data_IF_541797130219
#
_entry.id   IF_541797130219
#
_cell.length_a   1.000
_cell.length_b   1.000
_cell.length_c   1.000
_cell.angle_alpha   90.00
_cell.angle_beta   90.00
_cell.angle_gamma   90.00
#
_symmetry.space_group_name_H-M   'P 1'
#
loop_
_entity.id
_entity.type
_entity.pdbx_description
1 polymer ?
#
# COMPACT_ATOMS: atom_id res chain seq x y z
N UNK A 1 -23.61 -17.18 -5.86
CA UNK A 1 -22.05 -17.23 -5.29
C UNK A 1 -21.22 -17.73 -6.27
N UNK A 2 -19.63 -17.01 -5.79
CA UNK A 2 -18.49 -17.75 -6.33
C UNK A 2 -17.40 -17.28 -5.88
N UNK A 3 -16.31 -18.19 -5.76
CA UNK A 3 -15.25 -17.91 -5.02
C UNK A 3 -14.08 -17.63 -5.70
N UNK A 4 -12.70 -17.56 -5.43
CA UNK A 4 -11.42 -17.72 -6.17
C UNK A 4 -10.66 -17.95 -4.81
N UNK A 5 -9.39 -18.38 -5.17
CA UNK A 5 -8.27 -18.00 -4.91
C UNK A 5 -6.93 -17.14 -4.93
N UNK A 6 -6.45 -16.72 -4.65
CA UNK A 6 -5.00 -15.74 -4.57
C UNK A 6 -3.90 -16.29 -4.51
N UNK A 7 -3.35 -16.86 -5.97
CA UNK A 7 -1.69 -17.26 -5.67
C UNK A 7 -0.78 -16.11 -4.70
N UNK A 8 -0.09 -16.42 -3.89
CA UNK A 8 1.00 -15.90 -3.57
C UNK A 8 2.42 -15.76 -4.19
N UNK A 9 3.51 -16.54 -4.30
CA UNK A 9 4.59 -16.13 -5.06
C UNK A 9 4.97 -14.71 -4.32
N UNK A 10 6.55 -14.40 -5.15
CA UNK A 10 7.34 -13.51 -4.72
C UNK A 10 6.83 -11.95 -5.33
N UNK A 11 6.75 -10.96 -4.84
CA UNK A 11 6.56 -9.66 -5.08
C UNK A 11 7.68 -8.69 -4.51
N UNK A 12 7.80 -7.72 -4.82
CA UNK A 12 8.71 -6.35 -4.43
C UNK A 12 7.65 -5.01 -4.87
N UNK A 13 8.09 -4.50 -3.48
CA UNK A 13 7.92 -3.02 -4.05
C UNK A 13 8.56 -1.92 -3.09
N UNK A 14 8.95 -0.72 -3.97
CA UNK A 14 9.12 0.32 -3.20
C UNK A 14 8.54 1.68 -3.44
N UNK A 15 8.76 2.07 -1.72
CA UNK A 15 7.76 3.74 -1.84
C UNK A 15 8.66 4.42 -1.80
N UNK A 16 8.61 5.62 -2.11
CA UNK A 16 9.64 7.15 -2.03
C UNK A 16 8.59 7.81 -1.33
N UNK A 17 9.26 9.10 -0.99
CA UNK A 17 8.26 9.85 0.05
C UNK A 17 8.79 11.19 -0.64
N UNK A 18 7.93 11.97 -1.56
CA UNK A 18 8.20 13.08 -1.94
C UNK A 18 7.52 14.42 -0.55
N UNK A 19 8.29 15.40 -0.63
CA UNK A 19 8.32 16.94 -0.22
C UNK A 19 6.71 17.68 -0.18
N UNK A 20 6.27 17.29 -0.73
CA UNK A 20 4.86 17.27 -0.88
C UNK A 20 3.79 16.71 -0.36
N UNK A 21 4.32 15.53 0.30
CA UNK A 21 3.59 14.74 1.13
C UNK A 21 3.12 13.65 0.46
N UNK A 22 2.82 13.76 -0.86
CA UNK A 22 2.60 12.59 -1.73
C UNK A 22 4.05 11.15 -1.57
N UNK A 23 3.76 10.16 -2.40
CA UNK A 23 4.41 9.13 -2.07
C UNK A 23 4.38 8.24 -3.80
N UNK A 24 6.02 7.90 -4.28
CA UNK A 24 5.49 7.23 -5.89
C UNK A 24 5.89 6.03 -4.96
N UNK A 25 4.76 4.98 -5.32
CA UNK A 25 4.38 3.53 -5.09
C UNK A 25 5.28 2.51 -6.18
N UNK A 26 6.31 2.01 -6.47
CA UNK A 26 6.87 1.58 -7.17
C UNK A 26 6.87 -0.16 -7.44
N UNK A 27 6.68 -0.68 -8.83
CA UNK A 27 6.32 -2.10 -8.28
C UNK A 27 6.27 -3.14 -9.72
N UNK A 28 6.16 -4.23 -9.63
CA UNK A 28 7.02 -4.91 -10.73
C UNK A 28 5.72 -6.01 -11.55
N UNK A 29 4.36 -6.04 -11.05
CA UNK A 29 3.40 -6.39 -11.72
C UNK A 29 2.22 -5.69 -12.68
N UNK A 30 2.00 -6.19 -13.89
CA UNK A 30 1.48 -5.50 -15.04
C UNK A 30 -0.50 -4.83 -13.99
N UNK A 31 -0.58 -3.55 -14.40
CA UNK A 31 -1.94 -3.26 -13.85
C UNK A 31 -3.07 -4.45 -14.67
N UNK A 32 -3.67 -5.03 -14.16
CA UNK A 32 -4.48 -6.22 -14.23
C UNK A 32 -6.04 -5.71 -13.48
N UNK A 33 -7.12 -5.49 -14.24
CA UNK A 33 -8.67 -4.73 -13.81
C UNK A 33 -7.96 -3.56 -12.34
N UNK A 34 -6.88 -2.62 -12.93
CA UNK A 34 -7.29 -1.90 -12.63
C UNK A 34 -6.28 -2.18 -10.60
N UNK A 35 -5.72 -2.94 -10.87
CA UNK A 35 -5.13 -3.08 -9.39
C UNK A 35 -3.69 -2.36 -8.93
N UNK A 36 -3.34 -1.72 -9.84
CA UNK A 36 -2.46 -0.36 -9.08
C UNK A 36 -3.25 0.58 -8.19
N UNK A 37 -4.43 0.66 -8.65
CA UNK A 37 -5.80 1.47 -7.88
C UNK A 37 -5.80 0.78 -6.17
N UNK A 38 -5.70 -0.36 -6.25
CA UNK A 38 -5.87 -1.53 -4.95
C UNK A 38 -4.71 -1.50 -4.07
N UNK A 39 -3.37 -1.50 -4.97
CA UNK A 39 -2.12 -1.13 -4.68
C UNK A 39 -1.71 -0.10 -3.63
N UNK A 40 -2.17 1.04 -4.25
CA UNK A 40 -2.22 2.36 -3.41
C UNK A 40 -2.87 2.70 -2.32
N UNK A 41 -4.29 2.23 -2.49
CA UNK A 41 -5.34 2.04 -1.48
C UNK A 41 -4.64 1.51 -0.14
N UNK A 42 -3.95 0.04 -0.46
CA UNK A 42 -3.29 -0.65 1.02
C UNK A 42 -2.12 0.31 1.19
N UNK A 43 -1.30 0.93 0.30
CA UNK A 43 -0.07 1.81 0.81
C UNK A 43 -0.79 2.94 1.65
N UNK A 44 -1.87 3.70 0.94
CA UNK A 44 -2.53 4.46 1.47
C UNK A 44 -3.36 4.40 3.27
N UNK A 45 -3.76 3.62 3.20
CA UNK A 45 -4.57 2.93 4.34
C UNK A 45 -3.57 3.08 5.26
N UNK A 46 -2.10 1.95 5.10
CA UNK A 46 -1.12 1.79 5.63
C UNK A 46 -0.41 3.27 6.10
N UNK A 47 -0.39 4.09 5.50
CA UNK A 47 0.38 5.38 6.05
C UNK A 47 -0.34 6.25 6.80
N UNK A 48 -1.94 6.54 6.08
CA UNK A 48 -3.15 7.26 7.15
C UNK A 48 -3.01 8.44 6.11
N UNK A 49 -2.49 8.56 4.92
CA UNK A 49 -2.85 9.60 3.74
C UNK A 49 -4.03 9.32 2.54
N UNK A 50 -4.12 10.22 2.25
CA UNK A 50 -5.42 9.86 0.49
C UNK A 50 -4.68 9.24 -0.26
N UNK A 51 -5.62 7.84 -0.76
CA UNK A 51 -5.12 7.29 -2.26
C UNK A 51 -4.83 7.91 -3.10
N UNK A 52 -5.56 9.56 -3.89
CA UNK A 52 -4.68 10.56 -4.31
C UNK A 52 -3.20 10.93 -4.11
N UNK A 53 -2.83 10.72 -3.15
CA UNK A 53 -1.41 11.19 -2.66
C UNK A 53 -0.74 9.75 -3.13
N UNK A 54 -0.98 8.61 -3.70
CA UNK A 54 -0.07 8.08 -3.55
C UNK A 54 -0.25 7.36 -5.07
N UNK A 55 0.92 7.65 -5.99
CA UNK A 55 1.30 7.87 -7.53
C UNK A 55 2.06 6.76 -7.51
N UNK A 56 1.01 5.40 -7.61
CA UNK A 56 1.52 3.85 -8.45
C UNK A 56 2.55 3.73 -9.52
N UNK A 57 3.72 2.93 -10.02
CA UNK A 57 3.83 2.96 -11.13
C UNK A 57 4.27 1.62 -11.20
N UNK A 58 4.13 1.21 -12.31
CA UNK A 58 4.99 -0.30 -12.96
C UNK A 58 6.33 0.23 -13.55
N UNK A 59 7.37 -0.76 -13.04
CA UNK A 59 8.55 -0.31 -13.40
C UNK A 59 9.26 -1.85 -13.67
N UNK A 60 10.45 -1.65 -14.35
CA UNK A 60 11.46 -2.89 -14.44
C UNK A 60 11.97 -3.41 -13.35
N UNK A 61 11.75 -4.83 -13.18
CA UNK A 61 12.06 -5.74 -11.99
C UNK A 61 13.33 -5.72 -11.58
N UNK A 62 14.25 -5.54 -12.69
CA UNK A 62 15.91 -4.83 -12.18
C UNK A 62 16.12 -3.46 -11.11
N UNK A 63 14.93 -2.84 -11.46
CA UNK A 63 15.09 -1.38 -10.70
C UNK A 63 15.02 -2.13 -9.40
N UNK A 64 13.45 -2.79 -8.83
CA UNK A 64 13.06 -3.32 -7.25
C UNK A 64 13.20 -4.36 -7.02
N UNK A 65 13.25 -4.99 -7.67
CA UNK A 65 13.74 -6.54 -7.33
C UNK A 65 12.45 -7.60 -7.88
N UNK A 66 12.53 -9.17 -7.47
CA UNK A 66 11.94 -9.94 -8.80
C UNK A 66 10.66 -9.36 -7.82
N UNK A 67 9.23 -9.96 -9.42
CA UNK A 67 8.01 -10.12 -8.74
C UNK A 67 7.32 -11.15 -9.76
N UNK A 68 7.34 -12.33 -9.46
CA UNK A 68 6.55 -13.48 -10.24
C UNK A 68 5.51 -12.84 -11.26
N UNK A 69 5.64 -13.65 -12.42
CA UNK A 69 4.51 -13.29 -13.27
C UNK A 69 2.94 -13.34 -12.97
N UNK A 70 2.41 -12.58 -13.33
CA UNK A 70 0.86 -12.61 -12.72
C UNK A 70 -0.05 -13.81 -13.47
N UNK A 71 -0.60 -14.40 -12.29
CA UNK A 71 -1.42 -15.48 -12.99
C UNK A 71 -1.99 -15.91 -11.19
N UNK A 72 -2.80 -16.84 -11.45
CA UNK A 72 -3.68 -17.11 -9.49
C UNK A 72 -4.16 -15.46 -9.13
N UNK A 73 -4.51 -14.77 -9.55
CA UNK A 73 -5.08 -13.43 -9.30
C UNK A 73 -4.51 -13.35 -8.02
N UNK A 74 -2.96 -13.66 -8.24
CA UNK A 74 -2.34 -12.72 -6.98
C UNK A 74 -1.54 -11.43 -7.24
N UNK A 75 -2.19 -10.57 -7.75
CA UNK A 75 -1.05 -9.23 -7.88
C UNK A 75 -1.49 -8.36 -6.47
N UNK A 76 -3.04 -8.10 -5.91
CA UNK A 76 -3.72 -7.19 -5.26
C UNK A 76 -3.12 -8.11 -3.98
N UNK A 77 -3.18 -9.76 -3.57
CA UNK A 77 -2.87 -9.95 -2.76
C UNK A 77 -1.55 -9.76 -2.40
N UNK A 78 -0.18 -10.41 -3.16
CA UNK A 78 1.15 -11.15 -3.22
C UNK A 78 2.09 -9.34 -3.01
N UNK A 79 1.24 -8.93 -4.37
CA UNK A 79 2.21 -6.99 -4.73
C UNK A 79 1.63 -6.62 -3.53
N UNK A 80 0.12 -6.20 -3.35
CA UNK A 80 -0.43 -5.83 -2.09
C UNK A 80 0.62 -5.85 -0.78
N UNK A 81 0.58 -6.89 -0.70
CA UNK A 81 1.55 -7.45 1.15
C UNK A 81 2.78 -6.72 1.33
N UNK A 82 3.79 -6.78 -0.27
CA UNK A 82 4.91 -5.76 -0.79
C UNK A 82 4.59 -4.53 -0.23
N UNK A 83 3.57 -3.72 -0.98
CA UNK A 83 3.17 -2.52 -0.59
C UNK A 83 3.20 -2.37 0.65
N UNK A 84 2.38 -2.90 1.74
CA UNK A 84 2.07 -3.04 2.81
C UNK A 84 3.61 -3.03 3.47
N UNK A 85 4.25 -3.69 3.14
CA UNK A 85 5.74 -3.76 4.17
C UNK A 85 6.25 -2.65 3.76
N UNK A 86 6.41 -2.83 2.35
CA UNK A 86 7.27 -0.81 1.98
C UNK A 86 6.56 0.37 3.15
N UNK A 87 5.18 0.08 2.79
CA UNK A 87 4.41 1.37 3.49
C UNK A 87 5.12 1.20 5.15
N UNK A 88 5.27 -0.15 6.15
CA UNK A 88 5.53 -0.33 7.22
C UNK A 88 7.15 0.51 7.28
N UNK A 89 7.69 0.10 6.27
CA UNK A 89 9.26 0.37 6.46
C UNK A 89 9.21 2.15 6.14
N UNK A 90 8.40 2.63 5.60
CA UNK A 90 8.59 4.28 5.23
C UNK A 90 8.29 4.50 6.91
N UNK A 91 6.96 3.88 7.47
CA UNK A 91 6.91 4.46 8.58
C UNK A 91 7.50 4.38 10.05
N UNK A 92 8.43 3.24 10.07
CA UNK A 92 9.34 3.25 10.87
C UNK A 92 10.41 4.09 10.54
N UNK A 93 10.66 5.08 9.48
CA UNK A 93 12.04 6.02 9.12
C UNK A 93 11.28 7.13 8.98
N UNK A 94 9.94 7.48 8.85
CA UNK A 94 9.31 8.48 9.53
C UNK A 94 9.35 8.50 11.58
N UNK A 95 9.07 7.80 11.70
CA UNK A 95 9.17 7.74 13.23
C UNK A 95 10.86 8.25 14.10
N UNK A 96 11.87 7.14 13.04
CA UNK A 96 13.18 7.15 13.55
C UNK A 96 13.57 8.82 13.37
N UNK A 97 12.57 9.58 11.90
CA UNK A 97 13.26 10.99 11.76
C UNK A 97 12.90 12.33 12.31
N UNK A 98 11.36 11.47 13.38
CA UNK A 98 10.69 12.68 13.81
C UNK A 98 11.47 12.47 15.63
N UNK A 99 11.69 11.23 15.31
CA UNK A 99 12.46 11.28 16.96
C UNK A 99 14.38 12.31 16.77
N UNK A 100 14.25 12.42 15.82
CA UNK A 100 15.57 12.72 15.76
C UNK A 100 15.75 14.43 15.58
N UNK A 101 14.34 14.75 14.71
CA UNK A 101 13.92 16.37 15.09
C UNK A 101 14.06 16.70 16.25
N UNK A 102 12.83 15.85 17.01
CA UNK A 102 12.78 16.16 18.65
C UNK A 102 13.65 16.26 19.61
N UNK A 103 14.49 15.28 18.99
CA UNK A 103 16.15 14.82 20.04
C UNK A 103 15.24 13.62 21.03
N UNK A 104 14.65 13.34 20.77
CA UNK A 104 13.71 12.14 22.03
C UNK A 104 14.52 10.63 21.06
N UNK A 105 13.86 9.69 22.56
CA UNK A 105 14.26 8.03 21.69
C UNK A 105 12.98 7.84 20.92
N UNK A 106 13.23 6.99 19.60
CA UNK A 106 12.69 6.32 18.66
C UNK A 106 11.34 5.53 19.05
N UNK A 107 11.49 4.82 20.38
CA UNK A 107 10.80 4.19 21.13
C UNK A 107 9.64 4.86 21.97
N UNK A 108 9.45 6.24 22.02
CA UNK A 108 8.86 7.27 22.71
C UNK A 108 8.12 7.75 21.39
N UNK A 109 8.21 7.53 20.09
CA UNK A 109 7.39 8.41 19.31
C UNK A 109 6.45 7.00 18.39
N UNK A 110 5.70 7.10 17.84
CA UNK A 110 4.60 6.85 16.81
C UNK A 110 3.88 7.43 15.82
N UNK A 111 3.08 6.73 14.92
CA UNK A 111 2.63 6.72 13.76
C UNK A 111 1.42 6.51 13.25
N UNK A 112 0.54 6.73 13.25
CA UNK A 112 -0.95 6.43 13.64
C UNK A 112 -1.73 7.28 12.82
N UNK A 113 -2.53 7.05 11.74
CA UNK A 113 -3.58 7.95 11.11
C UNK A 113 -3.13 9.01 10.40
N UNK A 114 -1.41 8.96 9.78
CA UNK A 114 -1.11 9.72 9.28
C UNK A 114 -0.43 11.02 9.75
N UNK A 115 -0.29 10.61 11.03
CA UNK A 115 0.00 11.66 12.17
C UNK A 115 1.27 10.91 12.67
N UNK A 116 2.61 11.63 12.83
CA UNK A 116 3.37 11.09 14.02
C UNK A 116 3.78 12.01 15.47
N UNK A 117 3.86 11.02 16.41
CA UNK A 117 3.12 12.11 17.27
C UNK A 117 4.45 11.63 19.01
N UNK A 118 4.34 12.35 19.55
CA UNK A 118 5.12 11.88 20.89
C UNK A 118 4.27 11.18 21.86
N UNK A 119 4.61 9.93 22.11
CA UNK A 119 3.51 9.72 23.32
C UNK A 119 3.57 9.94 24.58
N UNK A 120 4.54 10.40 25.21
CA UNK A 120 4.51 11.25 26.48
C UNK A 120 4.22 13.04 26.20
N UNK A 121 4.16 13.93 25.06
CA UNK A 121 4.38 15.30 25.14
C UNK A 121 3.51 15.60 23.96
N UNK A 122 2.05 16.06 24.03
CA UNK A 122 1.30 16.22 23.16
C UNK A 122 1.38 17.66 21.92
N UNK A 123 2.44 18.01 22.32
CA UNK A 123 2.95 19.40 21.85
C UNK A 123 4.15 18.39 20.90
N UNK A 124 4.78 17.66 20.80
CA UNK A 124 5.14 16.41 19.53
C UNK A 124 4.74 16.13 18.35
N UNK A 125 3.70 16.99 17.79
CA UNK A 125 3.59 16.05 16.76
C UNK A 125 3.36 16.83 15.03
N UNK A 126 3.31 15.80 14.22
CA UNK A 126 3.80 16.68 12.73
C UNK A 126 2.84 15.79 11.87
N UNK A 127 1.77 15.85 11.22
CA UNK A 127 1.51 15.27 9.79
C UNK A 127 2.37 14.63 9.14
N UNK A 128 1.94 13.85 8.28
CA UNK A 128 3.05 13.34 7.50
C UNK A 128 3.50 14.17 6.43
N UNK A 129 2.60 14.72 6.00
CA UNK A 129 2.77 16.32 5.04
C UNK A 129 3.89 16.96 5.56
N UNK A 130 3.75 17.38 7.13
CA UNK A 130 4.63 18.14 7.34
C UNK A 130 5.73 17.70 8.14
N UNK A 131 5.87 16.50 7.99
CA UNK A 131 7.31 15.59 8.33
C UNK A 131 8.15 15.29 6.59
N UNK A 132 7.25 15.45 5.93
CA UNK A 132 7.98 14.88 4.59
C UNK A 132 8.66 16.38 3.99
N UNK A 133 7.83 17.91 4.59
CA UNK A 133 8.44 18.75 3.99
C UNK A 133 9.84 19.17 4.79
N UNK A 134 9.88 18.20 5.86
CA UNK A 134 10.92 18.90 6.12
C UNK A 134 12.55 17.48 6.10
N UNK A 135 12.30 16.68 5.55
CA UNK A 135 13.13 15.50 4.83
C UNK A 135 14.26 15.62 4.50
N UNK A 136 14.55 16.57 3.59
CA UNK A 136 15.56 17.21 2.42
C UNK A 136 16.73 18.07 3.62
N UNK A 137 15.94 18.71 4.62
CA UNK A 137 16.86 19.05 5.00
C UNK A 137 17.31 18.21 6.76
N UNK A 138 16.78 16.95 6.84
CA UNK A 138 17.07 16.34 8.47
C UNK A 138 17.52 15.21 7.61
N UNK A 139 17.86 15.28 6.85
CA UNK A 139 18.99 13.91 6.71
C UNK A 139 18.36 12.96 5.03
N UNK A 140 17.63 13.63 3.98
CA UNK A 140 17.06 13.19 2.55
C UNK A 140 16.18 12.41 2.75
N UNK A 141 15.83 12.21 1.59
CA UNK A 141 14.60 11.74 1.53
C UNK A 141 14.31 10.27 2.10
N UNK A 142 13.48 10.12 2.28
CA UNK A 142 12.81 8.58 2.67
C UNK A 142 12.39 7.17 1.74
N UNK A 143 12.67 6.30 1.67
CA UNK A 143 12.39 5.19 0.82
C UNK A 143 12.31 4.03 1.55
N UNK A 144 10.94 3.60 1.46
CA UNK A 144 10.71 2.11 1.70
C UNK A 144 10.79 1.14 0.66
N UNK A 145 11.12 -0.31 1.19
CA UNK A 145 11.42 -1.46 0.69
C UNK A 145 10.65 -2.87 1.09
N UNK A 146 9.60 -3.53 0.23
CA UNK A 146 9.15 -4.47 1.05
C UNK A 146 9.54 -5.78 -0.05
N UNK A 147 9.99 -6.86 0.34
CA UNK A 147 9.44 -7.99 -0.58
C UNK A 147 9.34 -9.41 0.33
N UNK A 148 8.41 -9.63 -0.59
CA UNK A 148 7.60 -10.85 0.36
C UNK A 148 7.44 -12.10 -0.59
N UNK A 149 7.37 -13.52 -0.03
CA UNK A 149 7.40 -14.45 -0.64
C UNK A 149 6.04 -15.56 0.22
N UNK A 150 4.59 -14.71 0.06
CA UNK A 150 3.80 -15.89 0.87
C UNK A 150 3.08 -16.89 0.37
N UNK A 151 3.01 -17.70 1.32
CA UNK A 151 2.68 -18.99 1.25
C UNK A 151 1.41 -19.25 1.57
N UNK A 152 0.91 -20.13 0.61
CA UNK A 152 -0.66 -19.63 0.99
C UNK A 152 -1.45 -19.24 0.34
N UNK A 153 -2.99 -19.01 0.13
CA UNK A 153 -3.57 -18.75 -0.67
C UNK A 153 -4.50 -17.82 0.12
N UNK A 154 -4.39 -16.28 -0.23
CA UNK A 154 -5.81 -15.12 -0.14
C UNK A 154 -7.38 -15.69 -0.57
N UNK A 155 -8.17 -15.31 -0.06
CA UNK A 155 -9.57 -15.71 -0.68
C UNK A 155 -10.26 -14.67 -1.09
N UNK A 156 -11.11 -14.85 -2.15
CA UNK A 156 -12.02 -13.79 -2.82
C UNK A 156 -13.26 -14.36 -2.62
N UNK A 157 -14.79 -13.84 -2.61
CA UNK A 157 -15.78 -14.48 -3.05
C UNK A 157 -16.89 -13.07 -3.36
N UNK A 158 -17.39 -13.44 -3.98
CA UNK A 158 -18.48 -12.72 -4.96
C UNK A 158 -19.59 -13.61 -4.27
N UNK A 159 -20.99 -12.42 -4.36
CA UNK A 159 -22.58 -12.90 -4.71
C UNK A 159 -23.36 -12.26 -5.46
N UNK A 160 -23.77 -12.37 -6.45
CA UNK A 160 -25.10 -11.99 -7.22
C UNK A 160 -26.25 -12.48 -7.33
N UNK A 161 -27.28 -11.19 -6.85
CA UNK A 161 -28.56 -11.71 -6.81
C UNK A 161 -29.32 -11.00 -7.81
N UNK A 162 -29.86 -11.86 -9.02
CA UNK A 162 -30.54 -11.40 -10.43
C UNK A 162 -32.50 -11.60 -9.77
N UNK A 163 -32.70 -11.21 -10.04
CA UNK A 163 -34.17 -11.15 -10.39
C UNK A 163 -34.81 -11.36 -12.06
N UNK A 164 -35.55 -12.49 -12.12
CA UNK A 164 -35.95 -13.32 -13.99
C UNK A 164 -37.23 -13.29 -13.43
N UNK A 165 -37.75 -12.13 -14.56
CA UNK A 165 -38.91 -12.31 -15.26
C UNK A 165 -39.45 -13.42 -16.40
N UNK A 166 -40.21 -14.46 -16.11
CA UNK A 166 -40.36 -15.52 -17.16
C UNK A 166 -41.84 -15.41 -18.21
N UNK A 167 -41.61 -15.24 -18.89
CA UNK A 167 -43.29 -15.47 -19.78
C UNK A 167 -43.65 -16.88 -20.06
N UNK A 168 -44.25 -17.26 -19.83
CA UNK A 168 -44.74 -19.25 -19.70
C UNK A 168 -45.25 -19.42 -21.00
N UNK A 169 -45.57 -18.09 -22.01
CA UNK A 169 -46.05 -18.74 -22.92
C UNK A 169 -45.23 -18.73 -24.54
N UNK A 170 -44.04 -17.87 -23.94
CA UNK A 170 -42.95 -17.86 -25.40
C UNK A 170 -41.44 -18.41 -24.53
N UNK A 171 -41.32 -18.63 -23.11
CA UNK A 171 -40.01 -18.67 -22.76
C UNK A 171 -39.03 -17.61 -22.35
N UNK A 172 -39.50 -16.34 -23.18
CA UNK A 172 -38.58 -14.88 -23.28
C UNK A 172 -38.47 -14.57 -21.58
N UNK A 173 -37.20 -14.46 -21.18
CA UNK A 173 -36.65 -13.65 -19.82
C UNK A 173 -36.13 -12.52 -20.19
N UNK A 174 -36.90 -11.94 -19.25
CA UNK A 174 -36.10 -10.32 -18.78
C UNK A 174 -35.52 -10.36 -17.54
#
# INVERSE_FOLDING_TARGET
TGFWFNAGMQSSCGIAVNADGSVTLVEGSPDIGGSRVGLAMQAAETLGISAEEVRPAVVDTDSIGFTAGTGGSRVTFATGWAAYEASQDVKRQMVARAATIWDIDPDSVEMEKGVVQSKTDSELKMTFRELAAQLNDTGGPIMGRGTVDPSGEGGAFCANIVDVEVDPDTGKVE
#
